data_IF_175115865643
#
_entry.id   IF_175115865643
#
_cell.length_a   1.000
_cell.length_b   1.000
_cell.length_c   1.000
_cell.angle_alpha   90.00
_cell.angle_beta   90.00
_cell.angle_gamma   90.00
#
_symmetry.space_group_name_H-M   'P 1'
#
loop_
_entity.id
_entity.type
_entity.pdbx_description
1 polymer ?
#
# COMPACT_ATOMS: atom_id res chain seq x y z
N UNK A 1 17.33 9.43 29.15
CA UNK A 1 18.11 9.85 27.93
C UNK A 1 17.22 10.27 26.91
N UNK A 2 16.45 11.27 26.61
CA UNK A 2 15.55 11.42 25.49
C UNK A 2 15.79 11.35 24.40
N UNK A 3 17.18 10.58 23.76
CA UNK A 3 17.84 10.98 22.75
C UNK A 3 17.23 9.07 21.92
N UNK A 4 17.43 8.56 23.21
CA UNK A 4 16.83 7.05 23.11
C UNK A 4 15.41 6.74 22.06
N UNK A 5 14.49 7.37 22.90
CA UNK A 5 13.42 7.60 22.55
C UNK A 5 12.73 8.57 21.82
N UNK A 6 13.37 9.29 21.24
CA UNK A 6 13.15 10.30 20.23
C UNK A 6 11.98 9.93 18.88
N UNK A 7 12.48 8.95 18.42
CA UNK A 7 11.87 8.36 17.51
C UNK A 7 10.78 8.12 17.84
N UNK A 8 10.03 7.47 18.91
CA UNK A 8 9.26 6.85 19.26
C UNK A 8 8.34 7.99 19.83
N UNK A 9 8.51 9.13 20.39
CA UNK A 9 7.82 10.30 20.85
C UNK A 9 7.77 10.94 19.54
N UNK A 10 8.19 10.71 18.35
CA UNK A 10 7.64 11.34 17.41
C UNK A 10 6.57 10.34 16.39
N UNK A 11 6.69 9.39 16.50
CA UNK A 11 5.65 8.11 16.41
C UNK A 11 4.26 8.89 17.05
N UNK A 12 3.99 8.92 18.37
CA UNK A 12 3.27 9.10 19.52
C UNK A 12 3.11 10.62 18.65
N UNK A 13 3.78 11.43 18.98
CA UNK A 13 3.48 13.09 18.22
C UNK A 13 2.64 13.37 16.91
N UNK A 14 3.33 12.55 16.31
CA UNK A 14 2.23 12.55 14.83
C UNK A 14 0.87 11.79 14.78
N UNK A 15 0.98 10.65 15.38
CA UNK A 15 -0.49 9.84 15.98
C UNK A 15 -1.43 10.67 16.20
N UNK A 16 -0.84 11.95 17.00
CA UNK A 16 -2.37 12.43 17.84
C UNK A 16 -2.70 13.77 16.89
N UNK A 17 -2.07 14.11 15.87
CA UNK A 17 -2.14 14.60 15.18
C UNK A 17 -4.00 15.28 14.40
N UNK A 18 -4.22 14.16 14.16
CA UNK A 18 -5.64 14.41 13.64
C UNK A 18 -6.68 14.46 14.59
N UNK A 19 -6.68 13.88 15.78
CA UNK A 19 -7.64 14.46 17.41
C UNK A 19 -7.39 15.66 17.55
N UNK A 20 -5.99 16.47 17.37
CA UNK A 20 -5.69 17.53 18.23
C UNK A 20 -5.97 18.93 17.00
N UNK A 21 -6.03 18.54 16.22
CA UNK A 21 -6.60 19.53 14.51
C UNK A 21 -7.48 19.32 14.50
N UNK A 22 -8.09 20.31 13.32
CA UNK A 22 -9.09 20.45 12.30
C UNK A 22 -9.13 19.61 11.30
N UNK A 23 -7.58 18.99 11.36
CA UNK A 23 -7.44 18.45 9.61
C UNK A 23 -8.11 16.99 10.38
N UNK A 24 -8.94 16.70 9.36
CA UNK A 24 -9.51 15.11 9.13
C UNK A 24 -9.13 14.26 7.86
N UNK A 25 -8.84 12.75 8.07
CA UNK A 25 -8.94 11.79 6.75
C UNK A 25 -10.31 11.12 6.32
N UNK A 26 -10.12 11.76 5.49
CA UNK A 26 -11.67 11.63 4.73
C UNK A 26 -11.78 10.23 3.54
N UNK A 27 -10.40 9.29 3.53
CA UNK A 27 -10.23 8.06 2.66
C UNK A 27 -9.73 8.77 0.92
N UNK A 28 -9.90 9.91 0.99
CA UNK A 28 -9.55 10.52 -0.48
C UNK A 28 -8.71 11.93 -0.38
N UNK A 29 -8.09 11.98 1.01
CA UNK A 29 -7.21 13.08 1.23
C UNK A 29 -7.86 13.46 2.72
N UNK A 30 -6.59 15.02 3.02
CA UNK A 30 -7.48 15.81 4.48
C UNK A 30 -8.63 16.81 3.90
N UNK A 31 -9.06 16.77 5.31
CA UNK A 31 -10.63 17.93 4.88
C UNK A 31 -10.21 18.85 6.47
N UNK A 32 -10.19 20.38 5.76
CA UNK A 32 -10.57 21.12 7.21
C UNK A 32 -11.81 20.74 7.79
N UNK A 33 -11.92 20.87 8.90
CA UNK A 33 -13.49 20.30 9.64
C UNK A 33 -13.91 22.03 10.73
N UNK A 34 -15.45 22.44 10.49
CA UNK A 34 -15.40 23.24 11.24
C UNK A 34 -15.11 23.03 13.09
N UNK A 35 -15.87 21.90 13.45
CA UNK A 35 -15.53 21.67 14.55
C UNK A 35 -14.20 21.38 14.98
N UNK A 36 -13.87 22.50 16.43
CA UNK A 36 -12.58 22.33 17.19
C UNK A 36 -11.79 20.88 17.37
N UNK A 37 -10.61 21.07 17.71
CA UNK A 37 -9.99 19.54 18.20
C UNK A 37 -10.74 18.96 19.03
N UNK A 38 -10.45 17.97 19.40
CA UNK A 38 -11.18 16.59 19.87
C UNK A 38 -10.71 17.10 21.67
N UNK A 39 -9.24 17.50 21.45
CA UNK A 39 -8.63 17.28 22.87
C UNK A 39 -7.32 18.04 22.96
N UNK A 40 -6.84 18.69 23.77
CA UNK A 40 -5.61 19.51 23.51
C UNK A 40 -4.16 18.83 23.27
N UNK A 41 -3.19 19.33 22.95
CA UNK A 41 -2.26 18.21 22.38
C UNK A 41 -1.28 17.34 23.68
N UNK A 42 -1.50 18.21 24.91
CA UNK A 42 -0.07 17.62 25.51
C UNK A 42 -1.33 16.70 26.15
N UNK A 43 -2.88 16.61 26.50
CA UNK A 43 -3.51 15.39 27.10
C UNK A 43 -3.62 13.90 25.79
N UNK A 44 -3.71 14.59 24.42
CA UNK A 44 -3.82 13.71 23.83
C UNK A 44 -2.50 13.07 23.63
N UNK A 45 -1.41 13.59 23.92
CA UNK A 45 0.14 12.80 23.86
C UNK A 45 0.30 12.06 25.03
N UNK A 46 0.21 12.68 25.64
CA UNK A 46 0.12 11.65 27.44
C UNK A 46 -0.58 10.46 27.24
N UNK A 47 -1.82 10.32 26.87
CA UNK A 47 -2.35 9.37 26.54
C UNK A 47 -2.29 8.62 25.87
N UNK A 48 -1.61 9.02 24.49
CA UNK A 48 -1.01 8.34 23.51
C UNK A 48 0.04 6.89 23.81
N UNK A 49 0.96 7.78 24.58
CA UNK A 49 2.06 7.36 24.90
C UNK A 49 1.81 6.20 26.28
N UNK A 50 0.64 6.45 27.12
CA UNK A 50 0.42 5.22 28.21
C UNK A 50 -0.34 3.90 27.27
N UNK A 51 -0.73 4.31 26.04
CA UNK A 51 -1.25 3.56 25.27
C UNK A 51 -0.36 2.64 24.58
N UNK A 52 0.60 3.27 24.07
CA UNK A 52 2.15 2.66 23.60
C UNK A 52 2.58 1.26 24.77
N UNK A 53 2.75 2.15 25.73
CA UNK A 53 3.56 1.57 26.77
C UNK A 53 2.60 0.39 26.84
N UNK A 54 1.51 0.55 27.68
CA UNK A 54 0.78 -0.75 27.92
C UNK A 54 0.56 -1.75 26.67
N UNK A 55 0.48 -1.15 25.23
CA UNK A 55 0.75 -2.22 24.50
C UNK A 55 2.17 -2.87 24.38
N UNK A 56 3.08 -2.15 24.20
CA UNK A 56 4.66 -2.52 24.50
C UNK A 56 4.45 -3.86 25.65
N UNK A 57 4.18 -3.55 26.89
CA UNK A 57 3.87 -4.57 28.15
C UNK A 57 3.71 -5.72 27.81
N UNK A 58 1.88 -5.71 27.19
CA UNK A 58 0.88 -7.12 26.84
C UNK A 58 1.81 -7.39 25.83
N UNK A 59 2.99 -6.63 25.03
CA UNK A 59 3.24 -7.72 24.27
C UNK A 59 4.42 -8.18 24.88
N UNK A 60 5.62 -7.43 25.58
CA UNK A 60 6.15 -8.49 26.29
C UNK A 60 6.08 -9.44 26.93
N UNK A 61 4.78 -9.22 27.78
CA UNK A 61 4.43 -10.27 28.55
C UNK A 61 3.91 -11.91 28.17
N UNK A 62 3.23 -11.60 27.49
CA UNK A 62 2.31 -12.70 26.25
C UNK A 62 2.90 -13.28 25.29
N UNK A 63 3.84 -12.34 24.66
CA UNK A 63 4.32 -13.14 23.37
C UNK A 63 5.55 -13.54 23.79
N UNK A 64 6.53 -12.93 25.00
CA UNK A 64 7.69 -13.02 25.37
C UNK A 64 8.71 -12.66 24.14
N UNK A 65 8.81 -12.03 23.29
CA UNK A 65 9.66 -11.95 22.14
C UNK A 65 11.12 -12.05 22.36
N UNK A 66 11.78 -12.86 21.51
CA UNK A 66 13.31 -12.70 21.62
C UNK A 66 13.91 -11.35 21.14
N UNK A 67 15.20 -11.27 21.11
CA UNK A 67 15.63 -9.64 20.87
C UNK A 67 16.01 -9.92 19.53
N UNK A 68 15.43 -9.12 18.48
CA UNK A 68 15.92 -9.66 16.86
C UNK A 68 16.68 -8.03 16.61
N UNK A 69 17.64 -8.01 15.87
CA UNK A 69 17.98 -6.79 15.04
C UNK A 69 16.83 -6.62 13.99
N UNK A 70 16.20 -5.32 14.16
CA UNK A 70 15.70 -4.26 13.14
C UNK A 70 16.34 -3.85 12.30
N UNK A 71 16.06 -3.32 10.99
CA UNK A 71 16.88 -2.67 10.04
C UNK A 71 15.66 -1.98 9.00
N UNK A 72 15.48 -0.57 9.30
CA UNK A 72 14.39 0.10 8.60
C UNK A 72 15.03 0.98 7.40
N UNK A 73 14.45 0.39 5.96
CA UNK A 73 15.33 0.85 5.20
C UNK A 73 14.33 1.49 4.32
N UNK A 74 14.90 3.02 4.30
CA UNK A 74 13.99 3.61 3.28
C UNK A 74 14.17 3.49 1.48
N UNK A 75 13.26 2.54 1.33
CA UNK A 75 14.00 2.59 -0.46
C UNK A 75 12.77 1.94 -1.18
N UNK A 76 12.86 1.88 -2.86
CA UNK A 76 11.57 1.73 -3.49
C UNK A 76 12.07 -0.30 -3.74
N UNK A 77 10.65 -0.53 -3.68
CA UNK A 77 10.39 -2.37 -3.72
C UNK A 77 10.43 -2.14 -5.10
N UNK A 78 10.45 -1.65 -6.38
CA UNK A 78 10.64 -1.79 -7.85
C UNK A 78 11.86 -2.64 -8.17
N UNK A 79 13.34 -2.33 -6.88
CA UNK A 79 14.72 -2.47 -7.28
C UNK A 79 15.59 -2.84 -6.23
N UNK A 80 14.70 -2.67 -4.86
CA UNK A 80 14.87 -3.22 -3.40
C UNK A 80 16.87 -2.77 -3.55
N UNK A 81 17.44 -1.74 -3.94
CA UNK A 81 18.98 -1.90 -4.14
C UNK A 81 19.42 -1.45 -2.52
N UNK A 82 18.68 -1.10 -1.75
CA UNK A 82 19.62 -1.25 -0.32
C UNK A 82 19.19 -2.72 0.71
N UNK A 83 18.41 -3.85 -0.37
CA UNK A 83 18.51 -4.91 0.68
C UNK A 83 19.46 -5.74 0.31
N UNK A 84 20.41 -6.49 1.01
CA UNK A 84 21.34 -7.23 0.58
C UNK A 84 20.45 -8.20 0.09
N UNK A 85 21.68 -8.78 -1.38
CA UNK A 85 21.10 -10.01 -2.23
C UNK A 85 21.37 -11.10 -1.17
N UNK A 86 20.15 -12.18 -1.33
CA UNK A 86 20.31 -13.69 -0.84
C UNK A 86 21.00 -13.59 0.43
N UNK A 87 19.50 -12.83 1.47
CA UNK A 87 19.48 -12.91 2.59
C UNK A 87 18.46 -12.83 3.15
N UNK A 88 16.66 -13.12 2.54
CA UNK A 88 15.88 -13.04 3.06
C UNK A 88 15.29 -14.99 2.56
N UNK A 89 14.88 -15.13 3.61
CA UNK A 89 13.72 -16.08 3.88
C UNK A 89 12.79 -16.20 3.49
N UNK A 90 12.25 -14.91 3.86
CA UNK A 90 10.53 -14.72 3.86
C UNK A 90 10.74 -13.34 3.97
N UNK A 91 9.17 -12.61 2.74
CA UNK A 91 9.24 -11.50 2.34
C UNK A 91 7.53 -11.44 2.81
N UNK A 92 6.89 -10.68 3.56
CA UNK A 92 5.66 -10.58 3.48
C UNK A 92 4.94 -8.79 3.19
N UNK A 93 3.94 -8.52 2.19
CA UNK A 93 3.50 -7.10 2.15
C UNK A 93 2.37 -7.31 1.93
N UNK A 94 2.13 -6.21 1.86
CA UNK A 94 0.49 -5.53 1.03
C UNK A 94 0.94 -4.58 0.13
N UNK A 95 1.25 -4.27 -1.07
CA UNK A 95 1.27 -3.47 -1.91
C UNK A 95 0.44 -2.24 -1.63
N UNK A 96 0.35 -0.81 -2.20
CA UNK A 96 -0.97 -0.04 -1.83
C UNK A 96 -1.96 -0.28 -3.07
N UNK A 97 -3.07 -0.99 -2.65
CA UNK A 97 -4.21 -1.52 -3.51
C UNK A 97 -4.52 -0.75 -4.80
N UNK A 98 -4.86 -1.13 -5.50
CA UNK A 98 -5.26 -1.05 -7.27
C UNK A 98 -6.70 0.05 -6.64
N UNK A 99 -6.89 0.68 -6.23
CA UNK A 99 -7.88 1.19 -5.36
C UNK A 99 -8.50 2.97 -5.54
N UNK A 100 -7.45 3.73 -6.10
CA UNK A 100 -6.90 5.08 -6.43
C UNK A 100 -6.57 5.55 -4.82
N UNK A 101 -6.08 5.16 -3.38
CA UNK A 101 -5.82 6.09 -2.80
C UNK A 101 -4.43 6.20 -2.82
N UNK A 102 -4.38 7.84 -2.27
CA UNK A 102 -2.98 8.15 -2.47
C UNK A 102 -2.59 8.48 -1.18
N UNK A 103 -1.29 7.29 -0.27
CA UNK A 103 -1.02 7.55 0.75
C UNK A 103 -0.21 9.42 0.84
N UNK A 104 0.31 10.00 0.02
CA UNK A 104 1.04 11.36 -0.17
C UNK A 104 0.13 12.24 0.38
N UNK A 105 -1.35 12.10 0.26
CA UNK A 105 -2.10 12.92 0.37
C UNK A 105 -3.02 13.01 2.06
N UNK A 106 -2.77 11.33 2.06
CA UNK A 106 -3.88 11.54 2.99
C UNK A 106 -2.58 11.40 4.42
N UNK A 107 -1.57 11.28 4.35
CA UNK A 107 -0.37 10.90 5.69
C UNK A 107 0.35 12.44 5.53
N UNK A 108 -0.63 13.96 4.39
CA UNK A 108 0.52 14.75 3.91
C UNK A 108 0.63 15.48 5.38
N UNK A 109 -0.80 15.74 6.75
CA UNK A 109 -0.32 16.28 7.80
C UNK A 109 1.30 15.63 8.22
N UNK A 110 1.28 14.56 8.55
CA UNK A 110 1.81 13.64 8.91
C UNK A 110 3.49 14.03 8.26
N UNK A 111 3.73 13.85 6.91
CA UNK A 111 4.74 14.14 6.80
C UNK A 111 5.62 15.89 6.56
N UNK A 112 4.73 16.94 6.31
CA UNK A 112 4.61 17.94 6.86
C UNK A 112 5.84 18.13 8.06
N UNK A 113 4.55 17.60 9.25
CA UNK A 113 4.58 18.20 10.34
C UNK A 113 6.11 17.12 11.14
N UNK A 114 6.88 16.28 10.19
CA UNK A 114 7.97 15.50 11.05
C UNK A 114 9.09 15.61 9.69
N UNK A 115 8.66 16.56 9.07
CA UNK A 115 10.07 17.19 8.44
C UNK A 115 10.37 16.12 7.22
N UNK A 116 9.70 15.02 6.90
CA UNK A 116 9.69 14.67 5.60
C UNK A 116 9.89 15.27 4.51
N UNK A 117 9.22 16.25 4.66
CA UNK A 117 8.38 16.98 3.40
C UNK A 117 8.51 18.29 3.63
N UNK A 118 9.52 19.39 3.15
CA UNK A 118 9.57 20.74 3.40
C UNK A 118 9.14 21.51 2.72
N UNK A 119 8.99 21.06 1.32
CA UNK A 119 8.58 21.95 0.10
C UNK A 119 7.40 21.09 -0.71
N UNK A 120 6.47 22.59 -1.23
CA UNK A 120 5.59 21.66 -2.24
C UNK A 120 6.39 21.09 -3.48
N UNK A 121 7.46 21.29 -3.47
CA UNK A 121 8.46 20.50 -5.02
C UNK A 121 8.49 19.19 -4.41
N UNK A 122 9.38 18.70 -3.38
CA UNK A 122 9.10 17.75 -2.69
C UNK A 122 8.06 16.65 -2.65
N UNK A 123 7.33 16.98 -2.09
CA UNK A 123 5.48 17.04 -1.79
C UNK A 123 5.28 16.35 -3.46
N UNK A 124 5.41 16.76 -4.52
CA UNK A 124 5.40 16.34 -5.70
C UNK A 124 6.22 15.80 -6.11
N UNK A 125 7.28 15.67 -6.10
CA UNK A 125 8.58 14.56 -6.46
C UNK A 125 8.16 13.17 -5.75
N UNK A 126 7.99 13.45 -4.15
CA UNK A 126 7.74 11.87 -3.36
C UNK A 126 6.39 11.26 -4.16
N UNK A 127 5.49 12.20 -4.35
CA UNK A 127 3.97 11.67 -5.25
C UNK A 127 4.38 10.71 -6.50
N UNK A 128 5.24 11.20 -7.57
CA UNK A 128 5.89 10.69 -8.43
C UNK A 128 6.44 9.46 -8.49
N UNK A 129 7.32 9.31 -6.92
CA UNK A 129 7.95 8.11 -6.70
C UNK A 129 6.75 7.19 -6.18
N UNK A 130 5.25 7.39 -5.64
CA UNK A 130 5.12 6.17 -5.28
C UNK A 130 4.57 5.17 -6.09
N UNK A 131 3.77 3.98 -5.82
CA UNK A 131 3.11 3.43 -6.55
C UNK A 131 2.02 3.52 -7.41
N UNK A 132 1.95 3.05 -8.72
CA UNK A 132 0.99 3.74 -9.76
C UNK A 132 -0.57 2.85 -9.38
N UNK A 133 -0.76 3.34 -8.44
CA UNK A 133 -2.28 3.15 -7.75
C UNK A 133 -3.48 4.01 -7.40
N UNK A 134 -2.88 5.05 -7.54
CA UNK A 134 -3.86 6.56 -7.51
C UNK A 134 -3.72 7.52 -8.36
N UNK A 135 -4.38 8.73 -8.68
CA UNK A 135 -5.24 9.57 -9.71
C UNK A 135 -4.73 10.63 -9.29
N UNK A 136 -3.49 11.51 -8.14
CA UNK A 136 -3.69 12.34 -7.97
C UNK A 136 -1.46 12.73 -8.35
N UNK A 137 -1.67 11.52 -9.46
CA UNK A 137 -0.16 12.21 -10.09
C UNK A 137 -0.51 11.90 -11.50
N UNK A 138 0.39 12.57 -12.20
CA UNK A 138 0.42 11.99 -13.98
C UNK A 138 1.06 11.16 -14.37
N UNK A 139 0.53 10.18 -14.69
CA UNK A 139 1.39 8.87 -14.99
C UNK A 139 1.89 8.88 -16.59
N UNK A 140 2.86 8.33 -16.77
CA UNK A 140 3.32 8.01 -17.96
C UNK A 140 2.72 6.86 -18.82
N UNK A 141 2.45 6.12 -19.49
CA UNK A 141 2.31 4.99 -19.85
C UNK A 141 3.52 4.37 -20.33
N UNK A 142 3.92 2.87 -19.62
CA UNK A 142 4.68 2.40 -19.51
C UNK A 142 3.91 0.76 -19.90
N UNK A 143 4.84 -0.22 -20.65
CA UNK A 143 4.86 -1.64 -20.55
C UNK A 143 5.80 -2.52 -19.98
N UNK A 144 5.94 -2.60 -19.18
CA UNK A 144 7.19 -3.29 -18.50
C UNK A 144 6.57 -4.82 -18.30
N UNK A 145 5.94 -5.12 -18.16
CA UNK A 145 5.11 -6.01 -18.13
C UNK A 145 3.30 -6.50 -19.09
N UNK A 146 3.89 -7.10 -20.05
CA UNK A 146 2.37 -7.15 -21.03
C UNK A 146 1.72 -8.47 -20.86
N UNK A 147 0.45 -8.99 -20.94
CA UNK A 147 -0.68 -10.38 -20.84
C UNK A 147 -1.75 -10.05 -21.46
N UNK A 148 -2.42 -10.89 -22.36
CA UNK A 148 -3.49 -10.55 -22.91
C UNK A 148 -4.45 -10.27 -22.41
N UNK A 149 -4.67 -10.71 -20.98
CA UNK A 149 -5.83 -9.77 -19.74
C UNK A 149 -5.48 -8.63 -19.54
N UNK A 150 -4.16 -8.36 -19.33
CA UNK A 150 -4.21 -7.02 -18.81
C UNK A 150 -4.11 -5.71 -20.13
N UNK A 151 -4.16 -6.75 -21.81
CA UNK A 151 -3.85 -5.95 -22.59
C UNK A 151 -5.33 -5.34 -22.55
N UNK A 152 -6.23 -6.60 -22.64
CA UNK A 152 -7.73 -7.04 -23.00
C UNK A 152 -8.50 -5.40 -21.63
N UNK A 153 -8.08 -5.60 -20.90
CA UNK A 153 -8.51 -4.80 -19.66
C UNK A 153 -8.04 -3.56 -19.79
N UNK A 154 -6.86 -3.35 -20.28
CA UNK A 154 -6.48 -1.54 -20.29
C UNK A 154 -7.43 -1.03 -21.66
N UNK A 155 -7.27 -2.27 -23.07
CA UNK A 155 -8.28 -1.60 -24.06
C UNK A 155 -10.15 -1.66 -23.90
N UNK A 156 -10.69 -2.30 -22.88
CA UNK A 156 -11.77 -2.54 -22.55
C UNK A 156 -11.91 -1.30 -21.88
N UNK A 157 -11.06 -0.57 -20.81
CA UNK A 157 -11.66 0.61 -19.77
C UNK A 157 -10.99 1.82 -20.72
N UNK A 158 -10.07 1.87 -21.81
CA UNK A 158 -10.00 2.96 -22.64
C UNK A 158 -11.39 3.66 -23.29
N UNK A 159 -12.36 2.51 -23.66
CA UNK A 159 -13.63 2.52 -24.36
C UNK A 159 -14.59 2.82 -23.34
N UNK A 160 -14.56 2.63 -22.41
CA UNK A 160 -16.09 3.38 -21.07
C UNK A 160 -15.64 4.55 -20.75
N UNK A 161 -16.63 5.33 -20.21
CA UNK A 161 -17.40 6.47 -19.63
C UNK A 161 -16.36 6.42 -18.66
N UNK A 162 -14.88 6.73 -18.12
CA UNK A 162 -14.65 6.78 -16.61
C UNK A 162 -14.69 8.14 -15.47
N UNK A 163 -14.68 8.12 -14.38
CA UNK A 163 -14.63 9.30 -14.18
C UNK A 163 -13.21 9.91 -13.83
N UNK A 164 -12.45 9.20 -14.31
CA UNK A 164 -11.01 9.52 -14.22
C UNK A 164 -10.54 8.96 -15.36
N UNK A 165 -9.96 10.12 -16.38
CA UNK A 165 -9.42 9.11 -17.91
C UNK A 165 -7.95 8.52 -17.59
N UNK A 166 -7.17 8.84 -16.28
CA UNK A 166 -5.70 8.14 -16.57
C UNK A 166 -5.98 6.66 -15.71
N UNK A 167 -7.31 5.78 -15.11
CA UNK A 167 -7.37 4.77 -14.79
C UNK A 167 -6.91 3.36 -15.96
N UNK A 168 -6.79 3.41 -17.20
CA UNK A 168 -6.51 2.70 -17.81
C UNK A 168 -4.57 2.56 -17.74
N UNK A 169 -3.91 3.72 -17.52
CA UNK A 169 -2.80 4.36 -17.74
C UNK A 169 -2.18 3.44 -16.02
N UNK A 170 -3.26 3.84 -15.28
CA UNK A 170 -3.24 3.40 -13.59
C UNK A 170 -2.90 2.20 -13.26
N UNK A 171 -4.01 1.42 -14.25
CA UNK A 171 -4.13 -0.26 -14.08
C UNK A 171 -2.77 -0.95 -14.72
N UNK A 172 -2.53 -0.47 -15.75
CA UNK A 172 -1.48 -1.18 -16.65
C UNK A 172 -0.15 -0.85 -15.82
N UNK A 173 0.16 0.50 -15.06
CA UNK A 173 1.43 1.23 -14.42
C UNK A 173 1.28 0.14 -12.96
N UNK A 174 0.60 -0.61 -12.64
CA UNK A 174 0.23 -1.28 -11.35
C UNK A 174 0.91 -2.49 -11.49
N UNK A 175 0.84 -3.03 -12.77
CA UNK A 175 1.19 -4.71 -12.60
C UNK A 175 2.26 -4.01 -13.47
N UNK A 176 2.82 -3.09 -13.77
CA UNK A 176 4.07 -2.98 -14.23
C UNK A 176 5.28 -2.52 -13.04
N UNK A 177 4.49 -1.76 -11.48
CA UNK A 177 5.44 -2.01 -10.74
C UNK A 177 5.17 -3.08 -9.67
N UNK A 178 4.58 -3.94 -9.92
CA UNK A 178 3.99 -4.86 -9.33
C UNK A 178 5.37 -6.25 -10.10
N UNK A 179 5.09 -6.10 -11.09
CA UNK A 179 6.20 -6.83 -12.07
C UNK A 179 7.64 -6.49 -11.76
N UNK A 180 7.99 -5.43 -11.43
CA UNK A 180 9.75 -4.60 -11.30
C UNK A 180 9.84 -5.07 -9.99
N UNK A 181 8.85 -4.80 -8.84
CA UNK A 181 8.78 -5.52 -7.35
C UNK A 181 9.08 -7.06 -7.18
N UNK A 182 8.50 -8.07 -8.01
CA UNK A 182 8.53 -9.04 -8.41
C UNK A 182 10.07 -9.77 -8.45
N UNK A 183 10.57 -9.04 -9.74
CA UNK A 183 12.06 -9.00 -10.26
C UNK A 183 12.93 -8.68 -8.96
N UNK A 184 12.56 -7.98 -8.47
CA UNK A 184 13.51 -7.54 -7.68
C UNK A 184 13.52 -8.04 -6.14
N UNK A 185 12.54 -8.44 -6.01
CA UNK A 185 12.23 -9.40 -4.98
C UNK A 185 13.06 -10.69 -5.11
N UNK A 186 12.65 -11.38 -6.58
CA UNK A 186 13.49 -12.48 -7.24
C UNK A 186 15.31 -12.35 -6.98
N UNK A 187 15.11 -11.37 -7.64
CA UNK A 187 17.59 -11.09 -7.14
C UNK A 187 17.82 -10.82 -5.48
N UNK A 188 16.93 -10.54 -4.51
CA UNK A 188 17.26 -10.37 -3.33
C UNK A 188 16.97 -11.86 -2.43
N UNK A 189 16.23 -12.37 -2.63
CA UNK A 189 15.50 -13.31 -1.97
C UNK A 189 16.13 -15.26 -2.07
N UNK A 190 16.96 -15.68 -1.06
CA UNK A 190 17.43 -17.06 -1.30
C UNK A 190 16.49 -17.94 -2.07
N UNK A 191 17.12 -19.41 -2.25
CA UNK A 191 16.32 -20.00 -3.06
C UNK A 191 15.64 -20.95 -1.83
N UNK A 192 14.46 -21.48 -1.93
CA UNK A 192 13.21 -21.72 -1.38
C UNK A 192 12.65 -20.68 -0.65
N UNK A 193 12.85 -19.19 -0.53
CA UNK A 193 12.26 -18.09 -0.16
C UNK A 193 10.46 -18.30 -0.28
N UNK A 194 9.79 -17.71 1.35
CA UNK A 194 8.92 -17.93 0.99
C UNK A 194 7.88 -15.98 1.01
N UNK A 195 7.33 -15.90 -0.36
CA UNK A 195 6.96 -14.92 -0.46
C UNK A 195 5.21 -14.74 -0.07
N UNK A 196 4.64 -13.75 0.71
CA UNK A 196 3.04 -13.61 1.12
C UNK A 196 2.82 -12.33 1.04
N UNK A 197 1.87 -11.84 -0.34
CA UNK A 197 1.45 -11.29 -0.77
C UNK A 197 0.00 -11.15 -0.86
N UNK A 198 -0.77 -9.94 0.50
CA UNK A 198 -1.66 -9.59 0.43
C UNK A 198 -2.39 -8.48 -0.44
N UNK A 199 -3.40 -9.09 -0.89
CA UNK A 199 -3.77 -8.16 -2.47
C UNK A 199 -5.52 -8.02 -2.31
N UNK A 200 -5.65 -6.86 -2.43
CA UNK A 200 -7.47 -6.55 -3.36
C UNK A 200 -7.43 -6.69 -4.91
N UNK A 201 -8.57 -7.34 -4.95
CA UNK A 201 -9.11 -7.26 -6.36
C UNK A 201 -9.51 -6.18 -6.32
N UNK A 202 -10.03 -5.11 -7.66
CA UNK A 202 -10.15 -3.62 -7.51
C UNK A 202 -11.66 -3.79 -8.98
N UNK A 203 -12.54 -2.86 -9.03
CA UNK A 203 -13.35 -2.36 -10.09
C UNK A 203 -13.33 -1.22 -10.63
N UNK A 204 -13.11 -1.19 -11.78
CA UNK A 204 -13.17 -0.42 -12.45
C UNK A 204 -14.55 -0.50 -13.83
N UNK A 205 -15.42 0.55 -14.69
CA UNK A 205 -15.82 0.43 -15.88
C UNK A 205 -16.66 -0.55 -15.62
N UNK A 206 -17.29 -1.23 -14.90
CA UNK A 206 -18.30 -2.23 -14.52
C UNK A 206 -17.89 -3.57 -14.74
N UNK A 207 -16.24 -3.64 -14.55
CA UNK A 207 -15.71 -5.25 -14.35
C UNK A 207 -14.88 -5.47 -13.34
N UNK A 208 -14.86 -6.43 -12.79
CA UNK A 208 -13.07 -6.71 -11.78
C UNK A 208 -12.23 -7.10 -12.77
N UNK A 209 -10.92 -6.40 -11.91
CA UNK A 209 -10.02 -6.69 -12.51
C UNK A 209 -9.18 -7.39 -11.51
N UNK A 210 -8.74 -8.98 -11.79
CA UNK A 210 -8.61 -9.89 -11.30
C UNK A 210 -7.21 -9.55 -10.79
N UNK A 211 -6.50 -8.38 -9.88
CA UNK A 211 -5.58 -8.43 -9.33
C UNK A 211 -4.45 -9.35 -9.07
N UNK A 212 -5.41 -10.27 -8.11
CA UNK A 212 -4.93 -11.15 -7.46
C UNK A 212 -3.69 -12.74 -8.32
N UNK A 213 -5.17 -12.81 -9.53
CA UNK A 213 -4.46 -13.88 -10.72
C UNK A 213 -3.35 -12.77 -11.70
N UNK A 214 -3.62 -11.85 -11.78
CA UNK A 214 -2.34 -11.35 -12.62
C UNK A 214 -1.10 -10.82 -11.91
N UNK A 215 -1.15 -10.96 -10.57
CA UNK A 215 0.20 -10.74 -9.84
C UNK A 215 0.48 -12.01 -9.82
N UNK A 216 -0.17 -13.17 -9.42
CA UNK A 216 0.17 -14.64 -10.03
C UNK A 216 0.71 -15.16 -11.17
N UNK A 217 0.22 -14.74 -11.98
CA UNK A 217 0.73 -14.81 -13.35
C UNK A 217 2.04 -14.14 -13.51
N UNK A 218 2.39 -13.06 -13.55
CA UNK A 218 3.65 -11.95 -13.18
C UNK A 218 4.64 -12.52 -12.65
N UNK A 219 4.36 -13.28 -11.39
CA UNK A 219 5.56 -14.08 -10.66
C UNK A 219 5.73 -15.20 -11.20
N UNK A 220 5.15 -16.10 -12.03
CA UNK A 220 5.45 -17.02 -12.24
C UNK A 220 6.45 -16.87 -13.80
N UNK A 221 6.19 -15.83 -14.47
CA UNK A 221 7.31 -15.67 -15.32
C UNK A 221 8.49 -14.73 -14.79
N UNK A 222 8.49 -13.98 -13.68
CA UNK A 222 9.18 -14.14 -13.02
C UNK A 222 10.30 -15.05 -12.83
N UNK A 223 9.73 -16.34 -12.19
CA UNK A 223 10.70 -17.48 -12.01
C UNK A 223 9.83 -18.13 -10.22
N UNK A 224 9.21 -17.29 -9.91
CA UNK A 224 8.29 -17.98 -8.64
C UNK A 224 7.36 -18.83 -8.72
N UNK A 225 7.26 -20.09 -8.27
CA UNK A 225 6.28 -21.32 -8.14
C UNK A 225 4.82 -20.82 -6.95
N UNK A 226 3.63 -20.30 -7.71
CA UNK A 226 2.53 -20.12 -7.06
C UNK A 226 2.15 -21.06 -6.10
N UNK A 227 1.86 -21.06 -4.46
CA UNK A 227 2.09 -22.43 -3.91
C UNK A 227 0.09 -22.46 -3.13
N UNK A 228 -0.41 -20.87 -3.23
CA UNK A 228 -1.58 -21.02 -2.59
C UNK A 228 -2.22 -19.58 -3.10
N UNK A 229 -3.44 -19.35 -2.76
CA UNK A 229 -4.20 -18.64 -3.13
C UNK A 229 -5.48 -18.57 -1.99
N UNK A 230 -5.16 -18.14 -1.05
CA UNK A 230 -6.05 -17.80 -0.32
C UNK A 230 -7.13 -16.75 0.03
N UNK A 231 -8.58 -17.01 -0.13
CA UNK A 231 -9.58 -16.00 -0.13
C UNK A 231 -9.79 -15.64 1.67
N UNK A 232 -9.65 -14.36 1.96
CA UNK A 232 -9.44 -13.26 3.23
C UNK A 232 -11.18 -13.36 3.14
N UNK A 233 -11.35 -11.92 2.72
CA UNK A 233 -13.01 -11.52 2.79
C UNK A 233 -13.33 -11.19 1.58
N UNK A 234 -14.14 -11.27 1.50
CA UNK A 234 -15.26 -9.62 0.32
C UNK A 234 -14.73 -8.29 0.72
N UNK A 235 -14.75 -7.91 -0.88
CA UNK A 235 -14.58 -6.44 -0.42
C UNK A 235 -15.44 -5.57 -0.64
N UNK A 236 -15.99 -4.37 -0.49
CA UNK A 236 -16.91 -3.17 -1.02
C UNK A 236 -15.94 -2.20 -2.15
N UNK A 237 -16.86 -1.86 -2.83
CA UNK A 237 -16.57 -0.68 -4.16
C UNK A 237 -17.29 0.12 -4.29
N UNK A 238 -16.97 1.39 -4.43
CA UNK A 238 -17.83 2.89 -4.74
C UNK A 238 -19.43 2.20 -5.02
N UNK A 239 -20.07 2.87 -4.66
CA UNK A 239 -21.85 2.98 -5.04
C UNK A 239 -21.58 3.00 -6.58
N UNK A 240 -21.24 3.43 -7.29
CA UNK A 240 -20.40 3.77 -8.36
C UNK A 240 -20.78 2.71 -9.43
N UNK A 241 -19.59 1.91 -8.87
CA UNK A 241 -19.20 0.55 -9.39
C UNK A 241 -20.24 -0.41 -9.21
N UNK A 242 -21.09 -0.51 -8.15
CA UNK A 242 -21.78 -1.71 -7.07
C UNK A 242 -23.05 -1.26 -8.58
N UNK A 243 -23.36 -0.43 -8.82
CA UNK A 243 -24.82 -0.12 -9.55
C UNK A 243 -24.43 -0.91 -11.65
N UNK A 244 -22.96 -0.89 -11.17
CA UNK A 244 -22.56 -1.07 -13.05
C UNK A 244 -22.24 -2.71 -12.97
N UNK A 245 -21.85 -3.53 -11.17
CA UNK A 245 -21.61 -5.03 -11.37
C UNK A 245 -22.76 -5.54 -11.20
N UNK A 246 -22.32 -7.03 -11.87
CA UNK A 246 -23.75 -7.91 -11.46
C UNK A 246 -23.15 -8.38 -10.65
N UNK A 247 -24.48 -8.70 -9.41
CA UNK A 247 -24.31 -8.99 -8.61
C UNK A 247 -23.58 -10.53 -8.45
N UNK A 248 -23.43 -11.64 -9.46
CA UNK A 248 -23.30 -12.20 -9.44
C UNK A 248 -21.29 -12.37 -9.00
N UNK A 249 -20.92 -11.15 -9.47
CA UNK A 249 -19.39 -11.04 -9.74
C UNK A 249 -19.15 -10.22 -8.43
N UNK A 250 -19.96 -9.67 -7.91
CA UNK A 250 -19.59 -9.40 -6.53
C UNK A 250 -18.54 -9.83 -5.22
N UNK A 251 -18.64 -11.32 -5.23
CA UNK A 251 -18.28 -11.77 -4.90
C UNK A 251 -16.63 -12.15 -5.13
N UNK A 252 -16.08 -11.75 -6.44
CA UNK A 252 -14.75 -11.83 -7.27
C UNK A 252 -14.09 -10.50 -6.50
N UNK A 253 -14.66 -9.54 -6.45
CA UNK A 253 -14.21 -8.25 -5.16
C UNK A 253 -13.63 -8.72 -3.85
N UNK A 254 -12.65 -9.28 -3.96
CA UNK A 254 -11.79 -9.92 -2.73
C UNK A 254 -10.45 -9.18 -2.51
N UNK A 255 -10.70 -9.80 -1.01
CA UNK A 255 -8.76 -9.67 -0.76
C UNK A 255 -8.57 -10.92 -0.98
N UNK A 256 -7.40 -10.92 -0.77
CA UNK A 256 -6.72 -12.27 -1.25
C UNK A 256 -5.45 -12.43 -0.81
N UNK A 257 -4.45 -13.20 -0.41
CA UNK A 257 -3.34 -14.11 0.24
C UNK A 257 -2.75 -14.61 -1.10
N UNK A 258 -1.48 -14.22 -1.31
CA UNK A 258 -1.07 -14.95 -2.35
C UNK A 258 0.31 -15.74 -1.95
N UNK A 259 0.48 -16.45 -1.67
CA UNK A 259 1.84 -17.57 -1.25
C UNK A 259 2.98 -17.98 -2.73
N UNK A 260 3.83 -17.48 -2.80
CA UNK A 260 4.74 -17.95 -3.51
C UNK A 260 5.84 -18.54 -2.91
N UNK A 261 6.53 -19.38 -4.02
CA UNK A 261 8.09 -19.71 -3.42
C UNK A 261 9.02 -19.83 -4.98
N UNK A 262 10.25 -18.85 -4.17
CA UNK A 262 11.46 -19.00 -5.15
C UNK A 262 12.10 -20.58 -4.62
N UNK A 263 12.67 -20.99 -6.11
CA UNK A 263 13.30 -22.43 -6.20
C UNK A 263 14.85 -21.87 -6.90
#
# INVERSE_FOLDING_TARGET
>A
DLELYKDLLKVVLASILEPTSRAKKNGKGLKIVRKGPLEKPKNAFLRKLEEVINDLSVVHYFLRPKYASAKVLNDDARQLGKVPKGETDLVVFSPPYLNTFDYTEVYKLELWFLDFVKSRNEWYELRRKTFRSHNLAKWARTEYWSHEVLNKIEDYLRKQELWCEEIPIIVRGYFDDMYLTLKALYEVTYDECCVVIIVGNSAYGGIIIPVDLLIMRSALEVGFIPEKLLIVRELGTSSQQLRLLRRDMRKLLRESIIVLRKR
#
